data_IF_860836060608
#
_entry.id   IF_860836060608
#
_cell.length_a   1.000
_cell.length_b   1.000
_cell.length_c   1.000
_cell.angle_alpha   90.00
_cell.angle_beta   90.00
_cell.angle_gamma   90.00
#
_symmetry.space_group_name_H-M   'P 1'
#
loop_
_entity.id
_entity.type
_entity.pdbx_description
1 polymer ?
#
# COMPACT_ATOMS: atom_id res chain seq x y z
N UNK A 1 60.40 1.36 -39.98
CA UNK A 1 58.89 0.07 -41.04
C UNK A 1 58.34 -0.18 -39.54
N UNK A 2 56.96 0.16 -39.52
CA UNK A 2 55.92 -0.76 -39.61
C UNK A 2 55.48 -1.68 -38.27
N UNK A 3 54.12 -1.20 -37.62
CA UNK A 3 52.88 -0.66 -38.13
C UNK A 3 52.17 -1.08 -37.38
N UNK A 4 51.15 0.13 -36.92
CA UNK A 4 49.64 0.39 -36.40
C UNK A 4 49.70 -1.13 -35.46
N UNK A 5 48.82 -1.35 -34.48
CA UNK A 5 47.44 -1.16 -34.44
C UNK A 5 46.46 -0.71 -33.02
N UNK A 6 46.12 0.88 -32.94
CA UNK A 6 44.85 1.19 -31.61
C UNK A 6 43.90 -0.23 -31.42
N UNK A 7 43.89 -0.96 -30.87
CA UNK A 7 42.66 -1.29 -29.97
C UNK A 7 42.05 -0.34 -29.03
N UNK A 8 41.06 0.41 -29.37
CA UNK A 8 40.02 1.02 -28.15
C UNK A 8 39.25 -0.27 -28.83
N UNK A 9 38.85 -0.68 -27.07
CA UNK A 9 37.66 -1.81 -27.30
C UNK A 9 37.25 -1.49 -25.51
N UNK A 10 36.27 -0.25 -25.84
CA UNK A 10 35.17 0.39 -25.18
C UNK A 10 34.41 -0.92 -24.98
N UNK A 11 34.61 -1.62 -23.28
CA UNK A 11 33.21 -2.13 -22.58
C UNK A 11 32.92 -1.21 -22.10
N UNK A 12 31.94 -0.16 -22.55
CA UNK A 12 30.65 0.68 -21.89
C UNK A 12 29.71 -0.34 -21.59
N UNK A 13 30.11 -0.78 -20.42
CA UNK A 13 28.88 -1.41 -19.58
C UNK A 13 27.64 -0.91 -19.80
N UNK A 14 27.17 -0.48 -20.85
CA UNK A 14 25.56 -0.13 -21.28
C UNK A 14 24.95 -0.05 -19.63
N UNK A 15 24.54 1.29 -18.97
CA UNK A 15 23.39 0.89 -17.91
C UNK A 15 22.23 1.03 -18.26
N UNK A 16 21.39 -0.29 -18.46
CA UNK A 16 20.45 -0.73 -18.67
C UNK A 16 19.40 0.10 -17.51
N UNK A 17 19.06 1.42 -17.78
CA UNK A 17 17.80 2.20 -17.50
C UNK A 17 16.51 1.31 -17.06
N UNK A 18 16.50 0.56 -16.32
CA UNK A 18 15.24 -0.52 -16.32
C UNK A 18 13.67 0.14 -16.28
N UNK A 19 13.70 1.15 -14.91
CA UNK A 19 12.27 2.22 -14.84
C UNK A 19 12.44 3.26 -14.87
N UNK A 20 11.99 4.26 -15.91
CA UNK A 20 11.90 5.82 -15.99
C UNK A 20 10.35 6.03 -15.31
N UNK A 21 9.37 5.34 -14.29
CA UNK A 21 8.33 5.22 -13.89
C UNK A 21 8.74 5.75 -12.46
N UNK A 22 8.02 6.79 -11.73
CA UNK A 22 8.13 7.63 -10.56
C UNK A 22 7.08 6.92 -9.49
N UNK A 23 7.25 6.24 -8.45
CA UNK A 23 6.64 6.02 -7.28
C UNK A 23 6.36 6.70 -6.42
N UNK A 24 4.60 7.29 -5.85
CA UNK A 24 4.39 8.38 -4.63
C UNK A 24 3.75 7.09 -4.16
N UNK A 25 4.55 7.09 -2.20
CA UNK A 25 3.96 6.95 -1.61
C UNK A 25 2.62 7.52 -0.45
N UNK A 26 2.23 7.36 -0.34
CA UNK A 26 0.69 8.24 0.36
C UNK A 26 0.15 7.27 1.75
N UNK A 27 0.33 7.51 2.80
CA UNK A 27 0.25 6.92 4.10
C UNK A 27 -1.24 7.60 4.31
N UNK A 28 -2.37 6.98 4.46
CA UNK A 28 -3.71 6.86 5.28
C UNK A 28 -3.69 8.34 5.85
N UNK A 29 -4.99 9.20 6.16
CA UNK A 29 -5.59 10.04 7.18
C UNK A 29 -5.57 9.06 8.28
N UNK A 30 -5.58 10.31 9.32
CA UNK A 30 -5.97 9.93 10.86
C UNK A 30 -6.86 9.46 10.83
N UNK A 31 -6.79 8.25 11.73
CA UNK A 31 -8.21 6.74 11.80
C UNK A 31 -8.30 6.73 13.09
N UNK A 32 -9.53 6.56 13.65
CA UNK A 32 -10.19 5.91 14.95
C UNK A 32 -9.28 5.71 16.14
N UNK A 33 -8.63 4.84 15.48
CA UNK A 33 -7.39 4.09 16.15
C UNK A 33 -5.76 4.98 16.57
N UNK A 34 -5.78 5.63 15.85
CA UNK A 34 -5.01 6.75 15.86
C UNK A 34 -5.13 7.76 17.04
N UNK A 35 -6.57 8.17 17.06
CA UNK A 35 -6.86 8.87 18.03
C UNK A 35 -6.54 8.80 19.28
N UNK A 36 -7.01 6.78 19.30
CA UNK A 36 -6.68 6.06 20.35
C UNK A 36 -5.35 6.14 20.91
N UNK A 37 -4.71 5.53 20.21
CA UNK A 37 -3.21 5.50 20.25
C UNK A 37 -2.50 6.25 20.78
N UNK A 38 -3.08 8.11 20.74
CA UNK A 38 -2.99 9.20 20.72
C UNK A 38 -2.50 9.60 22.39
N UNK A 39 -3.83 8.63 23.18
CA UNK A 39 -3.86 8.54 24.74
C UNK A 39 -3.88 7.58 25.43
N UNK A 40 -3.11 6.03 24.92
CA UNK A 40 -2.76 5.07 25.51
C UNK A 40 -1.45 4.79 25.02
N UNK A 41 -0.64 4.31 25.61
CA UNK A 41 0.90 3.89 25.31
C UNK A 41 0.52 2.30 25.11
N UNK A 42 0.64 2.14 23.86
CA UNK A 42 0.13 1.25 22.73
C UNK A 42 1.42 -0.36 23.17
N UNK A 43 2.64 0.15 23.43
CA UNK A 43 2.91 -1.16 23.95
C UNK A 43 3.23 -1.35 25.38
N UNK A 44 2.70 -0.99 26.12
CA UNK A 44 2.36 -1.30 27.53
C UNK A 44 2.02 -2.55 27.90
N UNK A 45 2.56 -2.74 29.22
CA UNK A 45 2.38 -4.41 29.16
C UNK A 45 0.59 -4.71 29.85
N UNK A 46 -0.16 -3.77 30.18
CA UNK A 46 -1.07 -3.40 31.11
C UNK A 46 -2.20 -2.81 29.39
N UNK A 47 -1.64 -2.89 28.38
CA UNK A 47 -2.58 -2.18 26.90
C UNK A 47 -3.68 -3.17 26.81
N UNK A 48 -4.75 -3.02 26.83
CA UNK A 48 -5.68 -3.68 26.24
C UNK A 48 -6.13 -2.77 25.05
N UNK A 49 -6.01 -3.78 24.12
CA UNK A 49 -6.44 -3.47 22.38
C UNK A 49 -8.04 -3.42 22.45
N UNK A 50 -8.58 -2.15 21.88
CA UNK A 50 -10.18 -1.60 21.77
C UNK A 50 -10.64 -2.35 21.07
N UNK A 51 -10.45 -3.35 20.59
CA UNK A 51 -10.83 -4.09 18.95
C UNK A 51 -11.50 -3.49 17.97
N UNK A 52 -11.23 -2.31 17.86
CA UNK A 52 -11.72 -1.42 16.65
C UNK A 52 -11.12 -1.88 15.37
N UNK A 53 -11.73 -2.95 15.16
CA UNK A 53 -11.85 -3.50 13.43
C UNK A 53 -11.31 -2.98 12.58
N UNK A 54 -11.21 -2.78 11.16
CA UNK A 54 -10.69 -2.24 10.04
C UNK A 54 -10.74 -0.94 10.12
N UNK A 55 -10.33 0.25 11.23
CA UNK A 55 -10.79 1.54 11.69
C UNK A 55 -11.11 2.12 10.49
N UNK A 56 -11.94 2.86 10.79
CA UNK A 56 -11.80 4.33 9.89
C UNK A 56 -11.44 5.89 10.06
N UNK A 57 -11.22 6.30 8.82
CA UNK A 57 -10.76 7.31 9.20
C UNK A 57 -11.78 8.46 9.92
N UNK A 58 -11.45 9.40 10.55
CA UNK A 58 -11.81 10.25 11.64
C UNK A 58 -12.26 11.63 10.40
N UNK A 59 -12.90 12.47 10.42
CA UNK A 59 -13.98 13.68 9.67
C UNK A 59 -11.78 14.28 9.09
N UNK A 60 -11.55 14.50 10.36
CA UNK A 60 -9.86 15.10 10.54
C UNK A 60 -9.50 14.07 8.92
N UNK A 61 -9.18 13.22 8.91
CA UNK A 61 -8.79 12.30 8.53
C UNK A 61 -9.09 12.31 6.98
N UNK A 62 -10.55 12.35 6.75
CA UNK A 62 -10.87 12.76 5.61
C UNK A 62 -10.81 14.12 4.90
N UNK A 63 -10.48 14.69 5.57
CA UNK A 63 -10.69 16.55 5.25
C UNK A 63 -9.32 16.43 4.86
N UNK A 64 -8.04 16.10 5.29
CA UNK A 64 -6.61 15.58 4.78
C UNK A 64 -6.56 15.24 3.40
N UNK A 65 -7.25 13.58 3.35
CA UNK A 65 -7.37 13.23 1.44
C UNK A 65 -7.85 14.01 1.04
N UNK A 66 -8.96 14.81 1.12
CA UNK A 66 -9.71 15.65 0.36
C UNK A 66 -8.38 16.91 -0.12
N UNK A 67 -7.79 17.32 0.76
CA UNK A 67 -6.67 18.32 0.65
C UNK A 67 -5.73 17.66 -0.01
N UNK A 68 -5.21 16.61 -0.33
CA UNK A 68 -4.32 15.71 -1.02
C UNK A 68 -4.54 16.34 -2.21
N UNK A 69 -5.92 15.82 -2.46
CA UNK A 69 -6.68 15.75 -3.87
C UNK A 69 -6.18 16.93 -4.78
N UNK A 70 -6.58 18.23 -4.45
CA UNK A 70 -5.79 19.54 -5.07
C UNK A 70 -4.09 19.66 -4.89
N UNK A 71 -3.35 18.67 -4.42
CA UNK A 71 -1.86 18.53 -4.95
C UNK A 71 -1.65 17.24 -5.80
N UNK A 72 -2.67 16.48 -5.61
CA UNK A 72 -2.64 15.36 -6.96
C UNK A 72 -3.22 15.69 -8.24
N UNK A 73 -3.95 16.24 -8.53
CA UNK A 73 -4.34 17.16 -9.74
C UNK A 73 -3.09 17.92 -10.46
N UNK A 74 -2.01 18.46 -9.22
CA UNK A 74 -1.10 19.27 -10.33
C UNK A 74 0.15 18.46 -10.62
N UNK A 75 -0.18 16.95 -10.03
CA UNK A 75 1.02 15.80 -10.14
C UNK A 75 0.98 15.71 -11.97
N UNK A 76 2.53 15.77 -12.50
CA UNK A 76 2.84 15.24 -13.74
C UNK A 76 3.87 14.24 -14.11
N UNK A 77 3.85 13.31 -15.06
CA UNK A 77 2.51 12.69 -15.45
C UNK A 77 1.50 12.55 -14.29
N UNK A 78 0.40 12.17 -14.85
CA UNK A 78 -1.09 12.20 -14.37
C UNK A 78 -0.46 10.61 -13.86
N UNK A 79 -0.76 10.12 -12.56
CA UNK A 79 -0.46 8.93 -12.16
C UNK A 79 -1.30 7.77 -12.93
N UNK A 80 -0.42 6.73 -13.65
CA UNK A 80 -1.29 5.49 -14.64
C UNK A 80 -1.98 4.71 -13.80
N UNK A 81 -1.32 4.45 -12.37
CA UNK A 81 -2.37 3.44 -11.53
C UNK A 81 -2.39 4.00 -9.85
N UNK A 82 -3.44 3.57 -9.29
CA UNK A 82 -3.60 3.36 -8.02
C UNK A 82 -3.71 2.25 -7.17
N UNK A 83 -2.47 2.76 -6.53
CA UNK A 83 -2.72 0.79 -5.58
C UNK A 83 -2.98 1.32 -4.08
N UNK A 84 -3.22 0.38 -3.06
CA UNK A 84 -3.99 0.51 -2.00
C UNK A 84 -3.85 -0.89 -1.41
N UNK A 85 -3.46 -0.68 -0.37
CA UNK A 85 -3.85 -2.32 0.63
C UNK A 85 -5.75 -2.41 0.74
N UNK A 86 -6.19 -3.38 1.18
CA UNK A 86 -7.76 -3.55 1.53
C UNK A 86 -7.96 -2.69 2.74
N UNK A 87 -7.30 -2.47 3.27
CA UNK A 87 -7.90 -1.66 4.76
C UNK A 87 -8.92 -0.61 3.88
N UNK A 88 -9.68 -0.56 5.22
CA UNK A 88 -10.61 0.69 4.70
C UNK A 88 -10.31 2.07 4.78
N UNK A 89 -9.64 2.11 5.31
CA UNK A 89 -8.30 3.53 5.56
C UNK A 89 -7.73 3.71 4.63
N UNK A 90 -6.76 3.32 4.17
CA UNK A 90 -6.36 3.52 2.95
C UNK A 90 -7.01 3.27 1.49
N UNK A 91 -7.86 2.90 1.09
CA UNK A 91 -8.92 2.76 0.64
C UNK A 91 -9.83 4.14 -0.03
N UNK A 92 -10.43 4.47 1.55
CA UNK A 92 -11.59 5.42 1.65
C UNK A 92 -10.32 6.94 1.33
N UNK A 93 -8.77 7.02 2.01
CA UNK A 93 -7.62 8.13 1.92
C UNK A 93 -7.86 8.18 0.49
N UNK A 94 -7.84 6.78 -0.70
CA UNK A 94 -7.66 7.02 -1.99
C UNK A 94 -8.58 7.76 -2.77
N UNK A 95 -9.62 7.26 -2.02
CA UNK A 95 -10.79 7.59 -3.04
C UNK A 95 -11.08 9.07 -3.23
N UNK A 96 -10.77 9.81 -1.32
CA UNK A 96 -10.82 10.96 -1.37
C UNK A 96 -9.92 11.73 -1.90
N UNK A 97 -8.39 11.49 -2.00
CA UNK A 97 -7.40 12.26 -2.67
C UNK A 97 -7.30 11.80 -3.97
N UNK A 98 -7.84 11.38 -4.52
CA UNK A 98 -8.35 10.91 -6.36
C UNK A 98 -9.44 11.30 -6.91
N UNK A 99 -10.31 11.29 -6.07
CA UNK A 99 -11.82 11.98 -6.07
C UNK A 99 -11.29 12.73 -7.52
N UNK A 100 -12.40 12.98 -8.70
CA UNK A 100 -12.02 13.21 -10.22
C UNK A 100 -11.02 12.57 -10.65
N UNK A 101 -10.21 12.07 -10.59
CA UNK A 101 -9.48 11.34 -11.76
C UNK A 101 -9.14 10.28 -12.06
N UNK A 102 -9.66 10.22 -13.27
CA UNK A 102 -10.17 8.80 -13.82
C UNK A 102 -8.24 7.90 -13.67
N UNK A 103 -8.08 7.33 -12.98
CA UNK A 103 -7.42 6.18 -13.20
C UNK A 103 -7.64 4.90 -12.59
N UNK A 104 -7.19 3.73 -13.15
CA UNK A 104 -7.11 2.16 -12.80
C UNK A 104 -6.91 2.30 -11.07
N UNK A 105 -7.43 1.11 -10.29
CA UNK A 105 -7.55 1.37 -8.87
C UNK A 105 -7.28 -0.40 -8.90
N UNK A 106 -6.04 -0.97 -8.44
CA UNK A 106 -5.59 -1.93 -7.88
C UNK A 106 -5.71 -2.03 -6.53
N UNK A 107 -6.00 -3.59 -5.86
CA UNK A 107 -5.47 -3.81 -4.33
C UNK A 107 -4.45 -4.47 -4.41
N UNK A 108 -3.90 -5.19 -3.22
CA UNK A 108 -3.01 -5.89 -2.90
C UNK A 108 -2.83 -5.80 -1.54
N UNK A 109 -3.05 -6.94 -1.07
CA UNK A 109 -2.90 -7.06 0.25
C UNK A 109 -1.29 -7.35 0.98
N UNK A 110 -0.66 -7.33 -0.11
CA UNK A 110 1.19 -7.24 0.37
C UNK A 110 1.48 -5.50 0.94
N UNK A 111 0.90 -5.01 0.83
CA UNK A 111 0.83 -3.31 1.33
C UNK A 111 -0.09 -2.94 2.32
N UNK A 112 -0.46 -3.75 3.06
CA UNK A 112 -1.65 -3.90 4.08
C UNK A 112 -0.33 -3.72 5.58
N UNK A 113 -1.00 -3.08 6.49
CA UNK A 113 -0.23 -2.50 7.87
C UNK A 113 0.52 -4.40 8.26
N UNK A 114 1.23 -4.21 9.00
CA UNK A 114 1.88 -5.09 10.10
C UNK A 114 0.91 -5.34 11.07
N UNK A 115 0.11 -6.69 11.11
CA UNK A 115 -0.72 -6.94 12.03
C UNK A 115 -0.10 -6.71 13.65
N UNK A 116 -0.54 -6.13 14.37
CA UNK A 116 -0.27 -5.95 15.44
C UNK A 116 -1.20 -5.21 16.06
N UNK A 117 -2.55 -5.05 15.90
CA UNK A 117 -3.74 -4.51 16.45
C UNK A 117 -5.14 -4.93 15.65
N UNK A 118 -5.88 -5.31 16.72
CA UNK A 118 -7.30 -5.12 15.75
C UNK A 118 -7.49 -5.10 14.66
N UNK A 119 -6.99 -3.00 14.51
CA UNK A 119 -7.28 -2.37 13.46
C UNK A 119 -6.79 -2.63 11.95
N UNK A 120 -5.50 -3.55 12.21
CA UNK A 120 -5.32 -4.41 11.34
C UNK A 120 -5.61 -6.00 10.61
N UNK A 121 -6.76 -6.27 11.39
CA UNK A 121 -7.93 -7.22 10.63
C UNK A 121 -8.41 -6.33 10.14
N UNK A 122 -8.62 -7.36 8.42
CA UNK A 122 -9.14 -6.72 7.30
C UNK A 122 -10.85 -6.94 7.40
N UNK A 123 -11.77 -6.25 6.45
CA UNK A 123 -12.73 -7.20 6.14
C UNK A 123 -13.09 -8.19 5.26
N UNK A 124 -14.10 -8.58 5.12
CA UNK A 124 -14.46 -9.45 4.19
C UNK A 124 -14.43 -9.07 2.87
N UNK A 125 -13.89 -9.54 1.73
CA UNK A 125 -13.90 -9.24 0.34
C UNK A 125 -15.34 -8.25 -0.15
N UNK A 126 -16.24 -9.17 0.14
CA UNK A 126 -17.52 -8.89 -0.35
C UNK A 126 -18.29 -7.39 0.40
N UNK A 127 -17.76 -7.48 1.74
CA UNK A 127 -18.18 -6.13 2.47
C UNK A 127 -17.14 -4.33 2.19
N UNK A 128 -16.37 -4.86 1.51
CA UNK A 128 -15.56 -4.14 1.04
C UNK A 128 -15.86 -3.56 -0.40
N UNK A 129 -16.21 -4.91 -1.13
CA UNK A 129 -16.80 -4.38 -3.17
C UNK A 129 -18.34 -3.60 -2.64
N UNK A 130 -18.88 -3.82 -1.62
CA UNK A 130 -19.92 -2.78 -1.31
C UNK A 130 -19.87 -1.66 -1.36
N UNK A 131 -18.75 -1.18 -0.46
CA UNK A 131 -18.53 0.29 0.20
C UNK A 131 -17.55 0.66 -0.71
N UNK A 132 -16.54 0.14 -1.73
CA UNK A 132 -15.57 0.84 -2.33
C UNK A 132 -15.50 0.58 -3.86
N UNK A 133 -16.59 0.92 -4.40
CA UNK A 133 -17.22 0.43 -5.95
C UNK A 133 -15.63 0.40 -7.17
N UNK A 134 -15.34 1.30 -6.61
CA UNK A 134 -13.83 1.90 -7.20
C UNK A 134 -12.99 0.95 -7.55
N UNK A 135 -12.69 -0.09 -6.43
CA UNK A 135 -12.01 -1.24 -6.48
C UNK A 135 -12.41 -2.42 -6.95
N UNK A 136 -11.11 -3.23 -7.82
CA UNK A 136 -11.20 -4.84 -7.69
C UNK A 136 -11.05 -5.83 -6.64
N UNK A 137 -12.00 -6.23 -5.99
CA UNK A 137 -11.80 -6.98 -4.98
C UNK A 137 -12.22 -8.66 -5.62
N UNK A 138 -11.68 -9.55 -6.67
CA UNK A 138 -12.46 -10.44 -7.20
C UNK A 138 -11.17 -11.64 -6.95
N UNK A 139 -10.14 -11.07 -6.96
CA UNK A 139 -9.17 -11.99 -6.41
C UNK A 139 -8.71 -12.08 -5.17
N UNK A 140 -9.35 -11.18 -3.95
CA UNK A 140 -8.83 -11.37 -2.74
C UNK A 140 -9.06 -12.63 -1.95
N UNK A 141 -8.65 -12.88 -1.56
CA UNK A 141 -9.03 -14.00 -0.46
C UNK A 141 -9.96 -13.62 0.99
N UNK A 142 -10.98 -14.43 1.41
CA UNK A 142 -11.41 -13.79 2.55
C UNK A 142 -10.74 -13.54 3.62
N UNK A 143 -9.51 -13.86 4.18
CA UNK A 143 -8.51 -13.46 4.95
C UNK A 143 -7.75 -13.34 4.44
N UNK A 144 -7.18 -11.73 3.91
CA UNK A 144 -6.04 -11.34 3.10
C UNK A 144 -5.20 -10.84 4.02
N UNK A 145 -5.13 -10.57 5.65
CA UNK A 145 -4.43 -9.90 6.54
C UNK A 145 -3.78 -11.13 7.06
N UNK A 146 -2.53 -10.87 8.17
CA UNK A 146 -1.48 -12.28 8.39
C UNK A 146 -2.54 -12.63 9.21
N UNK A 147 -2.60 -13.70 9.49
CA UNK A 147 -3.31 -14.67 10.92
C UNK A 147 -2.29 -16.49 10.70
N UNK A 148 -2.57 -16.59 11.80
CA UNK A 148 -1.63 -18.28 12.07
C UNK A 148 -2.53 -19.15 12.54
N UNK A 149 -4.17 -18.06 13.07
CA UNK A 149 -4.92 -18.94 13.85
C UNK A 149 -6.13 -19.67 12.86
N UNK A 150 -5.95 -18.92 11.81
CA UNK A 150 -7.02 -19.18 10.83
C UNK A 150 -8.49 -18.62 11.19
N UNK A 151 -8.48 -17.97 12.22
CA UNK A 151 -9.23 -17.39 13.09
C UNK A 151 -9.95 -15.62 12.68
N UNK A 152 -10.49 -15.18 11.89
CA UNK A 152 -10.70 -14.07 11.12
C UNK A 152 -10.89 -12.61 12.56
N UNK A 153 -11.12 -12.58 13.47
CA UNK A 153 -11.19 -11.83 14.12
C UNK A 153 -9.75 -12.06 15.22
N UNK A 154 -9.18 -13.23 15.66
CA UNK A 154 -7.82 -13.22 16.26
C UNK A 154 -7.00 -12.29 15.64
N UNK A 155 -6.45 -11.22 16.36
CA UNK A 155 -5.36 -10.62 16.42
C UNK A 155 -3.66 -11.24 16.86
N UNK A 156 -3.30 -12.22 15.14
CA UNK A 156 -2.07 -13.11 15.35
C UNK A 156 -1.02 -11.92 14.83
N UNK A 157 -0.49 -11.76 16.00
CA UNK A 157 0.77 -10.70 15.94
C UNK A 157 1.32 -10.76 14.99
N UNK A 158 1.75 -10.41 13.89
CA UNK A 158 2.42 -10.97 13.03
C UNK A 158 3.79 -10.40 13.01
N UNK A 159 5.02 -11.44 13.14
CA UNK A 159 6.41 -11.45 13.57
C UNK A 159 7.15 -10.87 12.43
N UNK A 160 8.11 -9.65 12.91
CA UNK A 160 9.23 -9.39 12.04
C UNK A 160 9.56 -10.03 11.18
N UNK A 161 9.76 -11.40 11.17
CA UNK A 161 10.36 -12.15 9.86
C UNK A 161 9.26 -12.51 9.19
N UNK A 162 7.59 -12.51 9.48
CA UNK A 162 7.02 -12.93 8.26
C UNK A 162 6.33 -11.63 7.49
N UNK A 163 6.35 -10.31 8.40
CA UNK A 163 6.48 -8.87 8.07
C UNK A 163 7.38 -8.52 6.86
N UNK A 164 8.81 -8.84 7.12
CA UNK A 164 10.38 -8.53 6.26
C UNK A 164 9.72 -9.44 5.30
N UNK A 165 9.35 -11.01 5.12
CA UNK A 165 9.46 -11.67 3.75
C UNK A 165 8.01 -11.21 3.39
N UNK A 166 6.89 -10.54 3.51
CA UNK A 166 6.05 -9.79 2.72
C UNK A 166 6.53 -8.49 2.32
N UNK A 167 6.97 -7.85 2.96
CA UNK A 167 7.80 -6.26 2.15
C UNK A 167 8.61 -6.64 0.96
N UNK A 168 9.57 -7.73 0.94
CA UNK A 168 10.20 -8.68 0.10
C UNK A 168 9.51 -9.04 -1.19
N UNK A 169 8.15 -9.59 -1.24
CA UNK A 169 7.14 -9.77 -1.72
C UNK A 169 6.46 -8.52 -2.46
N UNK A 170 6.24 -7.25 -2.00
CA UNK A 170 5.66 -6.40 -2.41
C UNK A 170 6.79 -5.78 -2.77
N UNK A 171 7.73 -5.95 -2.77
CA UNK A 171 8.82 -5.02 -3.89
C UNK A 171 9.19 -6.07 -4.81
N UNK A 172 9.00 -6.93 -5.08
CA UNK A 172 9.13 -8.14 -6.28
C UNK A 172 8.01 -7.43 -6.68
N UNK A 173 6.65 -7.31 -6.45
CA UNK A 173 5.62 -7.11 -7.27
C UNK A 173 5.57 -5.75 -8.03
N UNK A 174 6.09 -4.89 -6.88
CA UNK A 174 6.12 -3.55 -7.01
C UNK A 174 6.91 -3.65 -8.81
N UNK A 175 8.02 -4.03 -8.72
CA UNK A 175 8.88 -4.39 -9.70
C UNK A 175 8.16 -4.71 -10.82
N UNK A 176 7.58 -6.20 -10.99
CA UNK A 176 6.86 -6.73 -12.26
C UNK A 176 5.73 -5.50 -12.46
N UNK A 177 5.27 -4.67 -11.77
CA UNK A 177 4.20 -3.61 -12.23
C UNK A 177 5.17 -2.31 -12.67
N UNK A 178 6.31 -2.00 -12.64
CA UNK A 178 7.43 -1.19 -13.01
C UNK A 178 7.38 -1.66 -14.54
N UNK A 179 8.18 -2.97 -15.05
CA UNK A 179 8.30 -3.23 -15.90
C UNK A 179 7.46 -3.46 -17.01
N UNK A 180 6.39 -3.55 -16.47
CA UNK A 180 4.61 -3.86 -17.31
C UNK A 180 4.51 -3.03 -18.54
N UNK A 181 4.72 -2.22 -18.22
CA UNK A 181 4.65 -0.74 -19.08
C UNK A 181 4.92 -0.77 -20.68
N UNK A 182 5.17 -2.01 -21.09
CA UNK A 182 5.47 -2.11 -22.61
C UNK A 182 4.62 -3.01 -23.21
N UNK A 183 3.33 -2.58 -23.92
CA UNK A 183 2.47 -3.34 -24.50
C UNK A 183 1.68 -2.33 -25.14
#
# INVERSE_FOLDING_TARGET
>A
MTHASRFRTSNNISARKIDDKDIHFIRHGVTEMNVYLGRYDYDAADFIDPLMYDTRLTSEGEDMARKLNVKLHSLQPVPELLVASPLSRALRTADLAFEGIAVPREITPLAAERVWHASDIGRDPNQLAHEFDLWNFEELESVWWYSQSGHPQAVDEESPGSFHKRMEALREWLGRKLRCSTQ
#
